data_IF_374933733067
#
_entry.id   IF_374933733067
#
_cell.length_a   1.000
_cell.length_b   1.000
_cell.length_c   1.000
_cell.angle_alpha   90.00
_cell.angle_beta   90.00
_cell.angle_gamma   90.00
#
_symmetry.space_group_name_H-M   'P 1'
#
loop_
_entity.id
_entity.type
_entity.pdbx_description
1 polymer ?
#
# COMPACT_ATOMS: atom_id res chain seq x y z
N UNK A 1 58.16 8.13 -46.53
CA UNK A 1 57.85 9.66 -45.92
C UNK A 1 56.16 9.11 -46.81
N UNK A 2 55.13 8.54 -46.14
CA UNK A 2 53.85 8.66 -46.88
C UNK A 2 52.96 9.65 -46.24
N UNK A 3 51.84 9.70 -47.14
CA UNK A 3 50.36 10.87 -46.11
C UNK A 3 51.55 12.43 -45.98
N UNK A 4 50.67 13.30 -46.14
CA UNK A 4 49.18 13.33 -45.97
C UNK A 4 49.00 14.19 -47.26
N UNK A 5 47.75 14.26 -48.18
CA UNK A 5 47.28 15.03 -49.20
C UNK A 5 45.79 14.38 -49.18
N UNK A 6 44.56 15.33 -48.27
CA UNK A 6 43.39 15.08 -48.31
C UNK A 6 42.55 15.76 -47.21
N UNK A 7 42.96 17.27 -46.76
CA UNK A 7 41.95 18.10 -46.19
C UNK A 7 41.88 19.34 -46.67
N UNK A 8 41.01 18.97 -47.61
CA UNK A 8 40.08 20.29 -48.10
C UNK A 8 38.59 19.68 -48.96
N UNK A 9 37.72 19.33 -48.13
CA UNK A 9 36.53 19.44 -49.18
C UNK A 9 35.48 18.56 -48.47
N UNK A 10 35.07 19.38 -47.04
CA UNK A 10 34.17 19.22 -45.89
C UNK A 10 33.54 20.52 -45.39
N UNK A 11 34.00 21.52 -45.54
CA UNK A 11 33.15 22.58 -44.61
C UNK A 11 32.22 23.50 -46.06
N UNK A 12 31.38 22.77 -46.25
CA UNK A 12 29.84 23.62 -47.19
C UNK A 12 28.74 22.39 -47.23
N UNK A 13 28.08 22.74 -45.95
CA UNK A 13 26.46 22.63 -45.83
C UNK A 13 25.89 21.98 -44.76
N UNK A 14 25.73 23.36 -43.59
CA UNK A 14 24.19 23.20 -42.95
C UNK A 14 23.62 24.42 -43.13
N UNK A 15 23.19 24.85 -43.88
CA UNK A 15 21.98 25.85 -44.29
C UNK A 15 20.87 25.59 -42.81
N UNK A 16 20.54 26.17 -42.54
CA UNK A 16 18.82 26.57 -42.34
C UNK A 16 18.12 25.06 -41.65
N UNK A 17 17.33 24.78 -40.46
CA UNK A 17 16.39 24.35 -40.13
C UNK A 17 16.05 25.07 -38.54
N UNK A 18 14.59 25.70 -38.47
CA UNK A 18 13.57 26.03 -37.65
C UNK A 18 14.38 26.46 -36.28
N UNK A 19 15.02 28.05 -36.05
CA UNK A 19 14.11 28.44 -35.22
C UNK A 19 13.07 28.49 -34.59
N UNK A 20 12.72 27.47 -33.62
CA UNK A 20 11.26 27.47 -33.08
C UNK A 20 11.32 28.48 -31.84
N UNK A 21 10.94 29.45 -32.06
CA UNK A 21 10.79 30.35 -30.41
C UNK A 21 9.88 29.69 -29.12
N UNK A 22 11.15 29.04 -28.22
CA UNK A 22 10.68 28.76 -27.12
C UNK A 22 10.63 29.33 -25.97
N UNK A 23 9.11 29.90 -26.09
CA UNK A 23 8.57 30.93 -25.22
C UNK A 23 9.18 30.47 -23.57
N UNK A 24 9.85 29.55 -23.23
CA UNK A 24 10.26 29.07 -22.08
C UNK A 24 8.75 28.70 -20.77
N UNK A 25 8.05 28.46 -21.28
CA UNK A 25 6.24 28.34 -20.41
C UNK A 25 6.25 26.85 -20.45
N UNK A 26 7.21 26.39 -19.39
CA UNK A 26 6.56 24.89 -18.78
C UNK A 26 5.34 24.87 -18.66
N UNK A 27 4.43 24.81 -19.33
CA UNK A 27 3.32 23.99 -18.86
C UNK A 27 3.25 22.97 -17.99
N UNK A 28 2.65 22.78 -16.93
CA UNK A 28 2.93 22.06 -15.83
C UNK A 28 2.38 21.10 -16.82
N UNK A 29 2.90 19.84 -16.99
CA UNK A 29 2.05 18.65 -17.68
C UNK A 29 1.12 18.17 -16.53
N UNK A 30 -0.23 17.49 -17.05
CA UNK A 30 -1.12 16.89 -16.11
C UNK A 30 -0.18 16.04 -15.67
N UNK A 31 -0.48 15.45 -14.36
CA UNK A 31 -0.01 14.57 -13.88
C UNK A 31 -0.79 13.06 -14.24
N UNK A 32 0.37 12.37 -15.13
CA UNK A 32 0.35 11.08 -15.83
C UNK A 32 -0.92 10.11 -14.91
N UNK A 33 -2.13 9.88 -14.99
CA UNK A 33 -2.32 9.11 -14.03
C UNK A 33 -1.79 8.04 -13.82
N UNK A 34 -1.44 7.68 -12.80
CA UNK A 34 -0.64 6.40 -12.43
C UNK A 34 -1.68 5.33 -12.91
N UNK A 35 -1.02 4.28 -13.74
CA UNK A 35 -2.16 2.67 -14.19
C UNK A 35 -2.06 2.47 -12.57
N UNK A 36 -3.78 2.26 -11.76
CA UNK A 36 -4.26 1.54 -10.40
C UNK A 36 -3.36 0.48 -10.90
N UNK A 37 -2.48 -0.47 -10.76
CA UNK A 37 -1.38 -1.54 -10.54
C UNK A 37 -2.90 -2.43 -9.99
N UNK A 38 -3.74 -2.98 -10.03
CA UNK A 38 -4.47 -3.93 -9.44
C UNK A 38 -3.63 -5.73 -9.15
N UNK A 39 -3.02 -5.48 -8.15
CA UNK A 39 -2.30 -6.46 -7.87
C UNK A 39 -3.49 -7.29 -7.65
N UNK A 40 -3.95 -8.84 -7.66
CA UNK A 40 -5.18 -9.53 -7.07
C UNK A 40 -4.79 -9.87 -5.65
N UNK A 41 -5.94 -9.38 -5.36
CA UNK A 41 -5.88 -9.87 -3.51
C UNK A 41 -5.74 -11.31 -3.41
N UNK A 42 -4.63 -11.96 -2.38
CA UNK A 42 -4.17 -13.03 -1.88
C UNK A 42 -5.53 -13.79 -2.03
N UNK A 43 -5.66 -14.71 -1.90
CA UNK A 43 -7.03 -15.84 -2.01
C UNK A 43 -7.49 -15.77 -1.02
N UNK A 44 -6.74 -15.90 0.00
CA UNK A 44 -7.16 -15.61 1.87
C UNK A 44 -8.12 -14.60 1.57
N UNK A 45 -7.58 -13.44 1.31
CA UNK A 45 -8.77 -12.47 1.33
C UNK A 45 -10.20 -12.10 0.83
N UNK A 46 -10.32 -12.85 -0.25
CA UNK A 46 -11.53 -13.35 -0.56
C UNK A 46 -12.72 -13.44 -0.30
N UNK A 47 -12.94 -13.95 1.41
CA UNK A 47 -13.17 -14.60 2.33
C UNK A 47 -13.88 -12.93 2.92
N UNK A 48 -13.28 -11.63 2.99
CA UNK A 48 -13.68 -10.59 3.42
C UNK A 48 -15.43 -10.29 2.66
N UNK A 49 -16.18 -10.11 4.30
CA UNK A 49 -17.73 -9.99 3.93
C UNK A 49 -18.44 -11.36 3.83
N UNK A 50 -17.89 -12.89 3.40
CA UNK A 50 -18.64 -13.77 3.06
C UNK A 50 -19.58 -13.87 4.22
N UNK A 51 -20.36 -14.94 4.35
CA UNK A 51 -21.02 -15.86 5.56
C UNK A 51 -19.71 -16.40 6.38
N UNK A 52 -19.89 -16.40 7.34
CA UNK A 52 -18.95 -17.07 8.36
C UNK A 52 -19.15 -18.30 8.62
N UNK A 53 -17.90 -19.05 8.60
CA UNK A 53 -17.87 -20.34 8.27
C UNK A 53 -18.52 -21.19 10.02
N UNK A 54 -19.46 -22.17 10.15
CA UNK A 54 -20.22 -22.72 10.80
C UNK A 54 -19.09 -23.36 11.24
N UNK A 55 -18.43 -24.10 11.36
CA UNK A 55 -17.41 -24.02 11.90
C UNK A 55 -15.62 -23.90 11.77
N UNK A 56 -14.87 -22.92 12.92
CA UNK A 56 -13.75 -22.70 12.81
C UNK A 56 -12.99 -24.13 13.07
N UNK A 57 -12.41 -24.37 11.50
CA UNK A 57 -11.42 -25.69 12.66
C UNK A 57 -10.63 -24.75 13.43
N UNK A 58 -9.57 -25.23 14.21
CA UNK A 58 -8.56 -25.10 15.10
C UNK A 58 -7.34 -24.19 14.01
N UNK A 59 -7.10 -23.11 14.13
CA UNK A 59 -6.06 -22.61 13.27
C UNK A 59 -4.68 -23.07 13.68
N UNK A 60 -4.57 -23.49 12.19
CA UNK A 60 -3.23 -24.17 12.47
C UNK A 60 -2.00 -22.97 12.53
N UNK A 61 -0.75 -23.27 12.83
CA UNK A 61 0.37 -21.89 12.88
C UNK A 61 0.44 -20.92 11.69
N UNK A 62 0.23 -21.93 10.14
CA UNK A 62 0.64 -21.59 9.27
C UNK A 62 -0.90 -21.16 8.49
N UNK A 63 -1.68 -21.41 8.50
CA UNK A 63 -3.21 -20.86 7.98
C UNK A 63 -3.49 -19.44 8.44
N UNK A 64 -4.18 -18.86 7.39
CA UNK A 64 -4.67 -17.63 7.90
C UNK A 64 -5.52 -17.83 8.84
N UNK A 65 -5.88 -16.81 9.80
CA UNK A 65 -7.24 -16.54 10.91
C UNK A 65 -7.88 -15.66 10.13
N UNK A 66 -9.43 -16.22 10.49
CA UNK A 66 -10.47 -15.81 10.08
C UNK A 66 -11.37 -14.72 11.02
N UNK A 67 -12.12 -13.78 11.23
CA UNK A 67 -12.77 -13.29 12.24
C UNK A 67 -13.93 -13.17 12.04
N UNK A 68 -15.11 -13.08 12.70
CA UNK A 68 -16.53 -13.48 12.42
C UNK A 68 -16.68 -12.13 12.98
N UNK A 69 -17.53 -11.26 11.99
CA UNK A 69 -17.48 -9.44 12.65
C UNK A 69 -19.21 -9.51 13.01
N UNK A 70 -19.91 -8.37 12.05
CA UNK A 70 -21.43 -8.14 12.31
C UNK A 70 -21.99 -9.02 11.06
N UNK A 71 -23.31 -9.52 11.72
CA UNK A 71 -24.23 -9.70 10.68
C UNK A 71 -24.02 -11.36 10.09
N UNK A 72 -22.79 -11.92 11.49
CA UNK A 72 -22.18 -13.52 10.56
C UNK A 72 -21.64 -13.13 9.90
N UNK A 73 -21.20 -12.10 9.17
CA UNK A 73 -20.08 -12.27 8.09
C UNK A 73 -18.89 -12.03 8.39
N UNK A 74 -17.40 -12.20 7.57
CA UNK A 74 -16.17 -11.98 7.93
C UNK A 74 -15.44 -10.94 7.89
N UNK A 75 -15.50 -10.61 8.94
CA UNK A 75 -14.55 -8.98 9.25
C UNK A 75 -13.55 -8.25 8.98
N UNK A 76 -12.40 -9.78 9.39
CA UNK A 76 -10.97 -9.62 9.73
C UNK A 76 -10.38 -10.96 9.05
N UNK A 77 -9.26 -10.71 8.24
CA UNK A 77 -8.66 -11.87 7.43
C UNK A 77 -7.17 -11.18 7.81
N UNK A 78 -6.39 -12.31 8.69
CA UNK A 78 -4.62 -12.37 8.82
C UNK A 78 -4.19 -13.36 7.93
N UNK A 79 -3.21 -12.96 7.73
CA UNK A 79 -2.14 -14.19 7.41
C UNK A 79 -0.87 -13.87 8.18
N UNK A 80 -0.21 -14.82 8.35
CA UNK A 80 1.40 -14.60 8.94
C UNK A 80 2.24 -15.16 7.98
N UNK A 81 2.10 -14.53 7.14
CA UNK A 81 3.56 -14.54 5.87
C UNK A 81 3.42 -13.39 4.86
N UNK A 82 4.71 -13.05 3.95
CA UNK A 82 4.97 -12.01 3.51
C UNK A 82 4.04 -11.65 2.30
N UNK A 83 2.89 -10.91 2.74
CA UNK A 83 2.18 -10.47 1.56
C UNK A 83 2.70 -9.38 0.35
N UNK A 84 2.50 -9.37 -0.72
CA UNK A 84 2.99 -7.96 -1.25
C UNK A 84 1.52 -6.90 -0.96
N UNK A 85 2.03 -5.71 -1.12
CA UNK A 85 0.77 -4.63 -0.86
C UNK A 85 0.54 -3.77 -1.91
N UNK A 86 -0.74 -3.64 -2.41
CA UNK A 86 -0.91 -2.20 -3.44
C UNK A 86 0.08 -1.38 -2.85
N UNK A 87 -0.03 -0.55 -4.13
CA UNK A 87 1.26 0.59 -4.16
C UNK A 87 0.95 1.58 -3.34
N UNK A 88 -0.32 2.37 -3.01
CA UNK A 88 -0.50 3.29 -2.13
C UNK A 88 -0.24 2.64 -0.83
N UNK A 89 0.68 1.46 -0.50
CA UNK A 89 0.74 1.58 1.02
C UNK A 89 1.46 2.46 1.42
N UNK A 90 1.23 3.06 2.50
CA UNK A 90 2.01 4.34 3.22
C UNK A 90 2.20 3.98 4.61
N UNK A 91 4.08 3.55 4.54
CA UNK A 91 4.78 3.24 5.40
C UNK A 91 4.53 4.12 6.98
N UNK A 92 4.71 4.41 8.05
CA UNK A 92 4.23 4.77 9.39
C UNK A 92 5.89 4.62 9.67
N UNK A 93 6.17 6.31 9.36
CA UNK A 93 7.89 6.28 10.23
C UNK A 93 8.31 6.32 11.94
N UNK A 94 8.63 4.85 12.80
CA UNK A 94 8.74 5.90 14.12
C UNK A 94 7.97 4.51 14.48
N UNK A 95 7.25 3.25 13.99
CA UNK A 95 7.01 2.02 14.89
C UNK A 95 8.33 1.50 15.35
N UNK A 96 7.58 0.70 16.04
CA UNK A 96 8.82 -0.90 16.33
C UNK A 96 8.39 -1.49 15.71
N UNK A 97 9.10 -1.69 14.41
CA UNK A 97 8.72 -2.37 13.38
C UNK A 97 8.67 -2.01 11.77
N UNK A 98 7.92 -2.29 10.73
CA UNK A 98 7.63 -1.77 9.38
C UNK A 98 6.18 -2.45 9.38
N UNK A 99 5.37 -0.82 9.71
CA UNK A 99 4.18 -0.68 10.03
C UNK A 99 3.50 -0.37 8.25
N UNK A 100 2.65 -0.79 7.90
CA UNK A 100 2.40 -0.24 6.46
C UNK A 100 1.21 -0.85 6.34
N UNK A 101 0.23 0.46 6.11
CA UNK A 101 -1.24 0.93 5.89
C UNK A 101 -1.85 1.18 4.49
N UNK A 102 -2.90 0.70 3.82
CA UNK A 102 -3.63 0.45 3.02
C UNK A 102 -5.11 0.63 2.92
N UNK A 103 -5.57 1.89 2.50
CA UNK A 103 -6.69 2.42 2.63
C UNK A 103 -7.39 2.48 1.61
N UNK A 104 -8.62 1.55 1.52
CA UNK A 104 -9.53 1.24 -0.02
C UNK A 104 -11.09 1.65 0.42
N UNK A 105 -11.78 2.10 -0.45
CA UNK A 105 -13.51 2.71 0.54
C UNK A 105 -13.80 1.89 1.22
N UNK A 106 -13.58 0.61 1.38
CA UNK A 106 -14.45 -0.40 2.34
C UNK A 106 -13.50 -1.36 3.51
N UNK A 107 -12.18 -1.11 3.35
CA UNK A 107 -11.44 -1.92 3.59
C UNK A 107 -10.08 -1.33 3.80
N UNK A 108 -9.16 -1.77 5.07
CA UNK A 108 -8.12 -1.49 5.87
C UNK A 108 -6.89 -2.14 5.73
N UNK A 109 -5.86 -2.28 5.23
CA UNK A 109 -4.80 -3.61 5.03
C UNK A 109 -4.20 -2.61 6.13
N UNK A 110 -3.46 -3.34 7.27
CA UNK A 110 -2.08 -3.40 7.96
C UNK A 110 -1.74 -4.53 7.93
N UNK A 111 -0.28 -3.80 7.34
CA UNK A 111 1.19 -5.56 7.12
C UNK A 111 1.79 -5.01 8.16
N UNK A 112 2.35 -5.54 9.40
CA UNK A 112 3.62 -5.34 10.57
C UNK A 112 4.51 -6.26 10.42
N UNK A 113 5.51 -6.02 10.10
CA UNK A 113 6.95 -7.01 10.31
C UNK A 113 7.72 -6.63 11.65
N UNK A 114 7.67 -7.76 12.23
CA UNK A 114 8.44 -7.48 13.50
C UNK A 114 10.29 -8.35 13.53
N UNK A 115 10.90 -7.18 13.64
CA UNK A 115 12.06 -7.31 13.18
C UNK A 115 13.04 -8.03 14.26
N UNK A 116 13.11 -7.98 15.88
CA UNK A 116 12.93 -7.99 17.25
C UNK A 116 12.50 -8.87 17.44
N UNK A 117 11.14 -9.74 16.96
CA UNK A 117 10.98 -11.22 17.56
C UNK A 117 11.42 -12.40 16.81
N UNK A 118 11.81 -12.94 18.31
CA UNK A 118 12.60 -14.25 17.86
C UNK A 118 12.49 -15.18 16.70
N UNK A 119 11.09 -15.35 15.93
CA UNK A 119 11.01 -15.57 14.39
C UNK A 119 10.22 -14.03 14.10
N UNK A 120 10.57 -14.57 12.54
CA UNK A 120 10.12 -13.32 11.82
C UNK A 120 8.73 -14.02 11.58
N UNK A 121 8.23 -12.55 12.27
CA UNK A 121 6.62 -12.70 12.17
C UNK A 121 6.23 -11.18 11.49
N UNK A 122 6.07 -11.61 9.58
CA UNK A 122 5.43 -10.51 9.47
C UNK A 122 3.93 -11.52 9.31
N UNK A 123 3.08 -10.21 9.62
CA UNK A 123 1.46 -10.35 9.58
C UNK A 123 0.95 -9.20 8.58
N UNK A 124 0.33 -9.87 7.54
CA UNK A 124 -0.68 -8.90 6.82
C UNK A 124 -2.32 -9.13 6.97
N UNK A 125 -3.11 -8.07 7.53
CA UNK A 125 -4.15 -8.47 7.70
C UNK A 125 -4.86 -7.36 7.35
N UNK A 126 -6.26 -7.44 6.95
CA UNK A 126 -7.09 -6.63 6.32
C UNK A 126 -8.68 -6.62 6.71
N UNK A 127 -9.37 -5.59 7.21
CA UNK A 127 -10.81 -5.19 7.97
C UNK A 127 -11.34 -4.33 7.08
N UNK A 128 -12.57 -5.36 7.33
CA UNK A 128 -13.83 -4.67 6.34
C UNK A 128 -14.39 -3.86 7.33
N UNK A 129 -14.83 -2.41 6.89
CA UNK A 129 -15.13 -1.46 8.01
C UNK A 129 -16.67 -1.69 8.15
N UNK A 130 -17.86 -2.28 7.20
CA UNK A 130 -19.00 -2.30 7.51
C UNK A 130 -19.11 -3.61 8.15
N UNK A 131 -18.28 -4.50 7.80
CA UNK A 131 -18.54 -5.83 8.77
C UNK A 131 -18.00 -6.44 10.12
N UNK A 132 -16.53 -5.90 10.35
CA UNK A 132 -15.80 -5.92 11.86
C UNK A 132 -16.67 -5.06 12.54
N UNK A 133 -16.72 -5.49 13.67
CA UNK A 133 -17.42 -4.99 15.13
C UNK A 133 -15.70 -3.93 15.49
N UNK A 134 -16.77 -3.30 16.22
CA UNK A 134 -15.91 -2.03 17.06
C UNK A 134 -14.56 -2.37 17.66
N UNK A 135 -14.81 -3.43 18.56
CA UNK A 135 -13.51 -4.13 18.82
C UNK A 135 -12.46 -4.46 17.83
N UNK A 136 -12.98 -5.26 16.74
CA UNK A 136 -12.03 -5.46 15.59
C UNK A 136 -11.42 -4.32 15.01
N UNK A 137 -12.09 -3.34 14.76
CA UNK A 137 -11.35 -2.06 14.14
C UNK A 137 -10.68 -1.75 14.98
N UNK A 138 -11.04 -1.29 16.53
CA UNK A 138 -9.62 -0.76 17.47
C UNK A 138 -8.30 -2.15 17.38
N UNK A 139 -9.03 -3.14 17.46
CA UNK A 139 -7.92 -3.89 17.73
C UNK A 139 -6.67 -3.80 16.05
N UNK A 140 -7.30 -3.31 15.02
CA UNK A 140 -6.33 -3.12 13.89
C UNK A 140 -6.03 -1.97 13.75
N UNK A 141 -6.86 -1.02 14.39
CA UNK A 141 -6.03 0.77 14.62
C UNK A 141 -4.69 0.73 15.75
N UNK A 142 -4.71 -0.48 16.67
CA UNK A 142 -3.27 -0.13 17.39
C UNK A 142 -2.80 -1.23 16.50
N UNK A 143 -2.53 -2.23 15.78
CA UNK A 143 -1.98 -2.69 15.03
C UNK A 143 -1.23 -1.64 13.88
N UNK A 144 -1.77 -0.99 13.49
CA UNK A 144 -1.53 0.21 12.71
C UNK A 144 -1.24 0.83 13.49
N UNK A 145 -0.82 1.22 15.05
CA UNK A 145 -0.37 2.27 15.64
C UNK A 145 -0.73 3.70 15.71
N UNK A 146 -1.76 3.33 15.81
CA UNK A 146 -2.63 4.98 15.70
C UNK A 146 -3.65 4.49 16.93
N UNK A 147 -3.45 5.72 18.04
CA UNK A 147 -3.63 6.02 19.17
C UNK A 147 -5.44 6.58 19.56
N UNK A 148 -6.22 6.46 18.31
CA UNK A 148 -8.11 6.93 18.64
C UNK A 148 -8.22 5.73 20.02
N UNK A 149 -9.18 6.80 20.35
CA UNK A 149 -10.01 6.80 21.56
C UNK A 149 -11.11 5.65 20.76
N UNK A 150 -11.34 5.96 19.64
CA UNK A 150 -12.69 5.48 19.12
C UNK A 150 -12.23 4.95 17.61
N UNK A 151 -13.31 3.57 17.03
CA UNK A 151 -13.33 2.90 16.19
C UNK A 151 -13.43 3.77 14.98
N UNK A 152 -12.24 3.68 13.74
CA UNK A 152 -12.10 4.43 13.18
C UNK A 152 -12.89 3.82 11.63
N UNK A 153 -14.22 3.96 11.27
CA UNK A 153 -15.41 3.55 11.08
C UNK A 153 -15.64 3.07 9.54
N UNK A 154 -14.60 3.96 8.57
CA UNK A 154 -14.88 4.70 7.47
C UNK A 154 -13.42 5.24 6.74
N UNK A 155 -13.22 4.83 5.59
CA UNK A 155 -11.83 5.04 5.24
C UNK A 155 -11.50 6.96 5.33
N UNK A 156 -12.09 7.86 5.34
CA UNK A 156 -11.89 8.63 5.32
C UNK A 156 -11.31 9.28 6.87
N UNK A 157 -11.78 8.54 7.87
CA UNK A 157 -11.17 9.21 9.30
C UNK A 157 -9.91 8.02 9.65
N UNK A 158 -9.72 6.72 8.83
CA UNK A 158 -8.25 6.25 8.87
C UNK A 158 -7.29 6.89 8.10
N UNK A 159 -7.87 7.72 6.71
CA UNK A 159 -7.14 8.90 6.31
C UNK A 159 -6.53 10.28 6.83
N UNK A 160 -7.47 10.38 7.87
CA UNK A 160 -7.50 11.76 8.64
C UNK A 160 -6.23 10.97 9.93
N UNK A 161 -6.53 10.02 10.42
CA UNK A 161 -5.95 9.45 11.52
C UNK A 161 -4.52 9.26 10.90
N UNK A 162 -4.31 8.78 9.96
CA UNK A 162 -2.76 8.25 9.70
C UNK A 162 -2.07 9.74 9.27
N UNK A 163 -2.80 10.36 8.34
CA UNK A 163 -2.14 12.23 8.04
C UNK A 163 -1.61 12.84 9.37
N UNK A 164 -2.49 12.14 10.69
CA UNK A 164 -1.98 13.16 12.08
C UNK A 164 -0.99 12.55 13.27
N UNK A 165 -0.87 10.77 12.27
CA UNK A 165 -0.09 10.36 13.43
C UNK A 165 1.44 10.58 13.69
N UNK A 166 1.75 10.70 14.52
CA UNK A 166 2.88 10.67 15.46
C UNK A 166 3.45 9.87 15.36
N UNK A 167 5.12 9.72 15.12
CA UNK A 167 5.76 8.60 15.80
C UNK A 167 5.57 8.15 17.37
N UNK A 168 5.73 7.41 17.90
CA UNK A 168 5.91 7.28 19.44
C UNK A 168 7.83 7.64 19.65
N UNK A 169 7.24 8.69 20.79
CA UNK A 169 8.69 8.55 21.20
C UNK A 169 9.71 7.97 22.61
#
# INVERSE_FOLDING_TARGET
>A
MRAFLLAALLLAGFSLSCASADDGSIRPEPPAETPKVTAPLPPEFAQLGEPCPASQEPPTSAAPSVWCGKDGRVGVVTVYRRTALPEDAQKLTGSMGNVQVVIEPERVWVQHTCFYCRQFTEETGVVHLAYATDEQIMQFQRHAELENQSPLRDAEAWRGAIAAWKPKQ
#
